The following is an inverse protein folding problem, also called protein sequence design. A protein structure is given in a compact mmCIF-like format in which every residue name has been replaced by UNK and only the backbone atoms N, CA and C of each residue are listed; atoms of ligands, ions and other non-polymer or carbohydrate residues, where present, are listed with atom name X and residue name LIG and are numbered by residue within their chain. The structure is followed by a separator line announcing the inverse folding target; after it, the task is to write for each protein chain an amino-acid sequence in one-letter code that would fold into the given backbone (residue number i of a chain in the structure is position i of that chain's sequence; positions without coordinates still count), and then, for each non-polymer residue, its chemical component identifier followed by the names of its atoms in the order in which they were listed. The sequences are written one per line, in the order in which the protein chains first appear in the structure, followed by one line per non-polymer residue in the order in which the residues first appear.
data_IF_581009523824
#
_entry.id   IF_581009523824
#
_cell.length_a   1.000
_cell.length_b   1.000
_cell.length_c   1.000
_cell.angle_alpha   90.00
_cell.angle_beta   90.00
_cell.angle_gamma   90.00
#
_symmetry.space_group_name_H-M   'P 1'
#
loop_
_entity.id
_entity.type
_entity.pdbx_description
1 polymer ?
#
# COMPACT_ATOMS: atom_id res chain seq x y z
N UNK A 1 5.24 11.89 -24.64
CA UNK A 1 4.53 13.08 -23.68
C UNK A 1 5.33 12.08 -22.23
N UNK A 2 6.44 13.26 -21.29
CA UNK A 2 6.67 12.93 -20.49
C UNK A 2 5.15 13.70 -19.07
N UNK A 3 5.46 12.98 -18.41
CA UNK A 3 4.39 13.78 -16.88
C UNK A 3 5.34 14.43 -15.65
N UNK A 4 4.70 15.42 -15.19
CA UNK A 4 6.26 16.61 -14.08
C UNK A 4 6.33 15.27 -13.05
N UNK A 5 7.26 14.77 -12.89
CA UNK A 5 7.60 13.88 -11.62
C UNK A 5 7.05 14.22 -10.55
N UNK A 6 7.40 15.16 -10.01
CA UNK A 6 6.25 15.98 -8.82
C UNK A 6 4.75 15.85 -9.17
N UNK A 7 4.09 15.89 -9.78
CA UNK A 7 3.00 15.98 -9.94
C UNK A 7 2.37 14.34 -9.74
N UNK A 8 3.17 13.32 -10.13
CA UNK A 8 2.80 11.91 -10.69
C UNK A 8 3.33 11.15 -9.07
N UNK A 9 4.69 11.89 -8.35
CA UNK A 9 5.04 11.55 -6.96
C UNK A 9 3.22 11.77 -6.28
N UNK A 10 3.31 12.99 -6.18
CA UNK A 10 2.16 13.46 -5.06
C UNK A 10 0.78 12.70 -5.68
N UNK A 11 0.53 12.83 -6.51
CA UNK A 11 -0.74 10.98 -7.13
C UNK A 11 -0.75 10.29 -6.32
N UNK A 12 0.75 9.36 -6.53
CA UNK A 12 0.53 7.86 -6.01
C UNK A 12 0.65 8.57 -4.08
N UNK A 13 1.24 9.26 -3.76
CA UNK A 13 1.25 9.12 -2.07
C UNK A 13 -0.14 10.13 -1.88
N UNK A 14 -1.02 10.74 -2.62
CA UNK A 14 -2.28 11.33 -2.67
C UNK A 14 -3.03 9.84 -2.40
N UNK A 15 -2.78 8.48 -3.60
CA UNK A 15 -3.60 7.33 -3.51
C UNK A 15 -3.01 6.50 -2.12
N UNK A 16 -2.00 6.40 -2.27
CA UNK A 16 -1.51 5.41 -1.04
C UNK A 16 -2.05 6.38 0.78
N UNK A 17 -1.69 7.04 0.87
CA UNK A 17 -2.19 7.89 2.22
C UNK A 17 -3.89 7.52 2.59
N UNK A 18 -4.57 7.79 1.23
CA UNK A 18 -5.85 7.79 1.92
C UNK A 18 -6.59 6.30 1.79
N UNK A 19 -5.48 5.62 0.70
CA UNK A 19 -5.51 3.94 1.13
C UNK A 19 -5.56 3.58 2.38
N UNK A 20 -4.25 4.29 2.75
CA UNK A 20 -3.87 3.63 4.40
C UNK A 20 -4.72 4.11 5.51
N UNK A 21 -5.24 5.76 5.60
CA UNK A 21 -6.08 5.73 6.23
C UNK A 21 -7.55 4.74 6.55
N UNK A 22 -7.97 4.71 5.29
CA UNK A 22 -9.15 3.66 5.45
C UNK A 22 -9.18 2.36 5.77
N UNK A 23 -7.98 1.57 5.70
CA UNK A 23 -7.27 0.47 5.90
C UNK A 23 -7.14 0.50 7.57
N UNK A 24 -6.57 1.58 7.77
CA UNK A 24 -6.52 1.63 9.64
C UNK A 24 -8.01 2.30 9.97
N UNK A 25 -8.94 2.89 9.82
CA UNK A 25 -10.14 3.20 9.96
C UNK A 25 -10.61 1.83 10.37
N UNK A 26 -10.47 0.76 9.00
CA UNK A 26 -11.30 -0.60 9.30
C UNK A 26 -10.54 -1.50 10.25
N UNK A 27 -9.21 -1.24 10.70
CA UNK A 27 -8.13 -1.89 11.62
C UNK A 27 -8.74 -1.79 12.99
N UNK A 28 -9.15 -0.01 12.96
CA UNK A 28 -9.99 0.41 14.35
C UNK A 28 -11.24 -0.53 14.56
N UNK A 29 -12.32 -0.09 13.39
CA UNK A 29 -13.62 -0.58 13.75
C UNK A 29 -13.12 -2.78 14.33
N UNK A 30 -12.06 -3.12 13.61
CA UNK A 30 -12.30 -4.88 13.82
C UNK A 30 -11.60 -4.35 15.54
N UNK A 31 -10.69 -4.00 16.31
CA UNK A 31 -10.40 -3.73 17.51
C UNK A 31 -11.55 -3.28 18.14
N UNK A 32 -12.40 -2.51 17.77
CA UNK A 32 -13.32 -2.07 18.77
C UNK A 32 -14.60 -3.12 18.72
N UNK A 33 -15.03 -3.71 17.63
CA UNK A 33 -15.96 -5.14 17.70
C UNK A 33 -15.30 -6.17 17.94
N UNK A 34 -14.06 -6.08 18.73
CA UNK A 34 -13.32 -7.77 19.11
C UNK A 34 -13.36 -8.59 18.04
N UNK A 35 -12.93 -8.03 16.63
CA UNK A 35 -12.77 -8.75 15.91
C UNK A 35 -11.99 -10.08 15.33
N UNK A 36 -10.78 -8.96 16.30
CA UNK A 36 -9.43 -9.53 16.65
C UNK A 36 -9.43 -10.73 17.15
N UNK A 37 -10.02 -10.90 18.54
CA UNK A 37 -10.25 -11.59 19.70
C UNK A 37 -9.19 -11.35 20.60
N UNK A 38 -8.37 -12.11 21.11
CA UNK A 38 -7.19 -12.06 21.81
C UNK A 38 -6.17 -11.25 20.86
N UNK A 39 -6.21 -11.53 19.82
CA UNK A 39 -4.87 -11.35 18.68
C UNK A 39 -4.78 -10.18 18.37
N UNK A 40 -4.82 -8.95 19.14
CA UNK A 40 -5.34 -7.60 18.31
C UNK A 40 -3.88 -7.06 17.18
N UNK A 41 -2.49 -7.17 18.74
CA UNK A 41 -1.43 -7.15 17.85
C UNK A 41 -1.09 -7.75 16.37
N UNK A 42 -1.62 -9.16 16.51
CA UNK A 42 -1.23 -9.84 15.03
C UNK A 42 -1.64 -8.96 13.97
N UNK A 43 -3.23 -8.64 14.26
CA UNK A 43 -3.67 -8.01 13.14
C UNK A 43 -2.94 -6.20 12.89
N UNK A 44 -2.55 -5.76 13.87
CA UNK A 44 -1.84 -4.36 13.54
C UNK A 44 -0.44 -4.54 13.14
N UNK A 45 0.35 -5.59 13.06
CA UNK A 45 1.49 -6.03 13.04
C UNK A 45 0.87 -6.39 10.87
N UNK A 46 -0.05 -7.08 10.99
CA UNK A 46 -0.08 -7.51 9.43
C UNK A 46 -0.56 -6.06 8.77
N UNK A 47 -1.37 -5.02 9.68
CA UNK A 47 -1.22 -4.16 8.50
C UNK A 47 0.34 -2.77 8.49
N UNK A 48 0.77 -2.79 9.72
CA UNK A 48 2.03 -2.64 9.35
C UNK A 48 2.92 -2.59 8.78
N UNK A 49 2.84 -4.21 8.62
CA UNK A 49 4.25 -4.90 7.49
C UNK A 49 4.05 -4.35 5.87
N UNK A 50 2.78 -4.46 5.80
CA UNK A 50 1.77 -4.20 3.99
C UNK A 50 1.96 -2.43 3.80
N UNK A 51 1.71 -1.62 4.84
CA UNK A 51 1.06 -0.33 4.69
C UNK A 51 3.04 0.43 5.03
N UNK A 52 3.37 0.42 6.17
CA UNK A 52 4.36 1.59 6.16
C UNK A 52 5.38 1.53 5.77
N UNK A 53 6.09 0.27 4.99
CA UNK A 53 6.96 0.72 4.16
C UNK A 53 6.74 1.28 2.77
N UNK A 54 5.17 1.73 2.65
CA UNK A 54 5.16 1.93 0.99
C UNK A 54 4.91 3.32 1.65
N UNK A 55 4.26 4.00 2.83
CA UNK A 55 4.04 5.14 2.89
C UNK A 55 5.50 6.00 3.69
N UNK A 56 6.51 5.47 4.12
CA UNK A 56 7.96 5.66 4.41
C UNK A 56 8.47 6.26 3.26
N UNK A 57 8.40 5.08 2.12
CA UNK A 57 8.75 5.40 0.30
C UNK A 57 8.88 6.52 0.40
N UNK A 58 7.05 6.82 0.30
CA UNK A 58 6.56 8.42 -0.17
C UNK A 58 6.28 9.41 0.70
N UNK A 59 6.54 9.34 1.77
CA UNK A 59 7.51 10.68 2.61
C UNK A 59 8.68 10.88 2.35
N UNK A 60 9.43 9.65 2.05
CA UNK A 60 11.06 10.28 1.31
C UNK A 60 11.41 10.76 0.25
N UNK A 61 10.77 10.40 -0.25
CA UNK A 61 10.04 11.31 -1.80
C UNK A 61 10.33 12.47 -1.93
N UNK A 62 9.32 12.96 -0.83
CA UNK A 62 8.35 14.71 -0.95
C UNK A 62 10.22 15.35 0.31
N UNK A 63 10.36 14.94 0.91
CA UNK A 63 11.54 15.05 2.02
C UNK A 63 12.70 16.09 0.80
N UNK A 64 13.32 14.61 -0.69
CA UNK A 64 13.84 15.21 -1.44
C UNK A 64 13.36 16.11 -2.21
N UNK A 65 12.44 16.44 -2.71
CA UNK A 65 11.40 17.15 -3.70
C UNK A 65 12.02 18.73 -3.23
N UNK A 66 11.37 18.43 -1.79
CA UNK A 66 11.33 19.89 -1.00
C UNK A 66 13.17 20.75 -1.27
N UNK A 67 13.91 19.69 -1.11
CA UNK A 67 15.53 19.96 -0.57
C UNK A 67 16.08 20.25 -1.83
N UNK A 68 15.51 20.50 -3.26
CA UNK A 68 16.49 20.08 -4.26
C UNK A 68 15.85 21.61 -5.36
N UNK A 69 16.22 22.68 -5.82
CA UNK A 69 15.87 23.55 -6.76
C UNK A 69 15.10 23.02 -7.83
N UNK A 70 14.10 22.67 -8.19
CA UNK A 70 13.46 21.75 -8.94
C UNK A 70 13.30 22.22 -10.65
N UNK A 71 14.40 21.83 -11.10
CA UNK A 71 14.83 21.42 -12.38
C UNK A 71 13.43 20.48 -12.89
N UNK A 72 12.77 21.11 -13.65
CA UNK A 72 11.10 20.15 -14.30
C UNK A 72 11.88 18.93 -14.61
N UNK A 73 12.12 18.15 -14.11
CA UNK A 73 12.04 16.37 -14.27
C UNK A 73 11.00 15.75 -14.66
N UNK A 74 10.94 15.09 -15.93
CA UNK A 74 9.89 14.31 -16.68
C UNK A 74 10.03 13.12 -16.36
N UNK A 75 9.10 11.82 -16.34
CA UNK A 75 8.97 11.11 -16.24
C UNK A 75 8.54 9.96 -17.40
N UNK A 76 8.79 9.26 -17.87
CA UNK A 76 7.96 8.25 -18.74
C UNK A 76 6.44 8.11 -17.97
N UNK A 77 5.75 8.34 -19.07
CA UNK A 77 4.33 7.76 -18.51
C UNK A 77 4.02 6.15 -18.21
N UNK A 78 4.68 5.54 -19.45
CA UNK A 78 4.83 4.37 -18.90
C UNK A 78 5.01 3.76 -17.50
N UNK A 79 6.03 4.40 -17.09
CA UNK A 79 6.75 3.40 -15.80
C UNK A 79 5.78 4.57 -14.74
N UNK A 80 5.51 5.42 -14.70
CA UNK A 80 4.37 5.82 -13.83
C UNK A 80 2.80 5.11 -13.98
N UNK A 81 2.62 4.57 -15.20
CA UNK A 81 0.93 4.08 -15.14
C UNK A 81 1.68 2.54 -14.84
N UNK A 82 2.78 2.20 -15.44
CA UNK A 82 2.91 0.31 -14.59
C UNK A 82 3.18 0.80 -12.42
N UNK A 83 3.44 1.80 -12.35
CA UNK A 83 3.74 2.08 -10.85
C UNK A 83 2.35 2.60 -10.15
N UNK A 84 1.56 3.14 -10.59
CA UNK A 84 0.02 3.39 -10.59
C UNK A 84 -0.66 1.96 -10.72
N UNK A 85 -0.83 1.48 -11.63
CA UNK A 85 -1.42 0.48 -12.01
C UNK A 85 -1.17 -0.87 -10.79
N UNK A 86 -0.15 -1.04 -10.56
CA UNK A 86 0.37 -2.19 -9.78
C UNK A 86 -0.07 -1.55 -8.00
N UNK A 87 0.10 -0.28 -8.08
CA UNK A 87 0.08 0.22 -6.70
C UNK A 87 -1.62 -0.02 -6.48
N UNK A 88 -2.52 0.34 -7.56
CA UNK A 88 -3.77 -0.23 -7.55
C UNK A 88 -4.49 -1.53 -7.38
N UNK A 89 -3.88 -2.37 -8.09
CA UNK A 89 -3.64 -3.61 -7.63
C UNK A 89 -3.68 -4.26 -6.65
N UNK A 90 -2.24 -4.05 -5.87
CA UNK A 90 -1.77 -4.20 -4.83
C UNK A 90 -3.17 -3.92 -3.42
N UNK A 91 -3.62 -2.45 -3.40
CA UNK A 91 -4.34 -2.36 -2.73
C UNK A 91 -5.56 -2.55 -3.13
N UNK A 92 -6.21 -2.93 -3.97
CA UNK A 92 -7.47 -4.23 -4.45
C UNK A 92 -7.38 -5.41 -3.48
N UNK A 93 -5.97 -5.96 -3.52
CA UNK A 93 -5.94 -7.21 -3.51
C UNK A 93 -5.92 -7.14 -1.72
N UNK A 94 -5.60 -6.14 -0.91
CA UNK A 94 -5.05 -5.98 0.73
C UNK A 94 -6.67 -5.26 1.09
N UNK A 95 -7.45 -4.60 0.22
CA UNK A 95 -9.12 -4.35 0.57
C UNK A 95 -9.32 -5.90 0.67
N UNK A 96 -9.28 -6.36 -0.21
CA UNK A 96 -10.39 -8.06 -0.68
C UNK A 96 -10.07 -9.04 0.58
N UNK A 97 -8.44 -8.93 0.82
CA UNK A 97 -8.00 -10.17 1.69
C UNK A 97 -8.78 -9.61 3.65
N UNK A 98 -9.12 -7.86 3.53
CA UNK A 98 -9.76 -7.22 5.06
C UNK A 98 -11.16 -7.74 4.70
N UNK A 99 -11.54 -7.40 3.64
CA UNK A 99 -13.19 -7.07 3.34
C UNK A 99 -13.61 -8.80 3.53
N UNK A 100 -13.06 -9.46 2.90
CA UNK A 100 -13.62 -11.05 3.10
C UNK A 100 -13.21 -11.74 4.72
N UNK A 101 -12.26 -11.02 5.05
CA UNK A 101 -11.96 -11.49 6.46
C UNK A 101 -13.24 -11.86 7.62
N UNK A 102 -14.38 -10.78 7.37
CA UNK A 102 -15.47 -11.92 8.55
C UNK A 102 -16.59 -12.64 7.36
N UNK A 103 -16.13 -12.65 5.92
CA UNK A 103 -16.81 -13.34 5.47
C UNK A 103 -16.66 -14.91 5.79
N UNK A 104 -15.06 -15.41 5.45
CA UNK A 104 -14.27 -16.34 5.77
C UNK A 104 -14.64 -16.99 6.85
N UNK A 105 -14.82 -15.71 8.08
CA UNK A 105 -15.00 -16.34 9.66
C UNK A 105 -15.97 -17.10 9.73
N UNK A 106 -17.39 -16.35 8.91
CA UNK A 106 -18.64 -16.84 8.99
C UNK A 106 -18.89 -18.12 8.38
N UNK A 107 -18.04 -18.83 6.89
CA UNK A 107 -18.51 -19.16 6.05
C UNK A 107 -17.45 -20.65 6.49
N UNK A 108 -16.83 -20.27 6.75
CA UNK A 108 -15.50 -21.70 6.57
C UNK A 108 -14.65 -21.81 8.26
N UNK A 109 -15.13 -21.08 9.32
CA UNK A 109 -14.68 -21.20 10.58
C UNK A 109 -13.56 -20.54 10.92
N UNK A 110 -12.43 -20.13 9.68
CA UNK A 110 -11.29 -19.12 9.52
C UNK A 110 -11.47 -18.30 10.52
N UNK A 111 -10.11 -18.07 11.62
CA UNK A 111 -10.27 -17.24 11.90
C UNK A 111 -9.37 -16.06 11.12
N UNK A 112 -9.61 -14.82 11.41
CA UNK A 112 -9.56 -13.21 10.75
C UNK A 112 -7.55 -13.74 10.87
N UNK A 113 -6.88 -13.56 11.92
CA UNK A 113 -5.77 -13.70 12.14
C UNK A 113 -4.94 -15.02 11.14
N UNK A 114 -5.67 -15.99 10.92
CA UNK A 114 -5.28 -16.75 10.29
C UNK A 114 -5.44 -16.92 8.89
N UNK A 115 -6.31 -16.03 8.08
CA UNK A 115 -6.30 -15.71 7.14
C UNK A 115 -5.37 -14.25 6.72
N UNK A 116 -5.44 -13.54 7.48
CA UNK A 116 -3.49 -12.21 7.72
C UNK A 116 -2.61 -13.56 7.48
N UNK A 117 -2.54 -14.52 8.40
CA UNK A 117 -1.27 -15.48 8.02
C UNK A 117 -0.90 -15.91 6.44
N UNK A 118 -2.15 -16.28 5.97
CA UNK A 118 -1.97 -17.52 5.19
C UNK A 118 -1.97 -15.98 3.61
N UNK A 119 -1.98 -14.98 4.09
CA UNK A 119 -2.38 -13.94 2.91
C UNK A 119 -1.17 -13.23 2.64
N UNK A 120 -0.13 -13.50 3.94
CA UNK A 120 1.22 -12.76 3.49
C UNK A 120 2.30 -13.38 2.31
N UNK A 121 2.22 -15.02 2.12
CA UNK A 121 2.35 -15.81 0.74
C UNK A 121 2.51 -14.73 -0.64
N UNK A 122 0.94 -14.29 -0.90
CA UNK A 122 0.78 -13.35 -2.17
C UNK A 122 1.16 -11.87 -2.00
N UNK A 123 0.66 -11.68 -0.43
CA UNK A 123 0.99 -10.22 -0.43
C UNK A 123 2.65 -10.02 -0.52
N UNK A 124 3.82 -10.22 -0.40
CA UNK A 124 5.09 -10.27 -0.37
C UNK A 124 5.11 -10.27 -1.69
N UNK A 125 5.06 -11.51 -2.53
CA UNK A 125 4.95 -11.45 -3.97
C UNK A 125 4.64 -9.98 -4.93
N UNK A 126 3.64 -9.51 -4.15
CA UNK A 126 3.36 -8.33 -4.94
C UNK A 126 3.64 -6.93 -5.06
N UNK A 127 3.84 -7.30 -3.19
CA UNK A 127 4.72 -5.93 -2.60
C UNK A 127 6.21 -6.28 -3.19
N UNK A 128 7.11 -7.30 -3.77
CA UNK A 128 8.42 -6.90 -4.25
C UNK A 128 7.84 -6.43 -5.78
N UNK A 129 7.01 -6.99 -6.50
CA UNK A 129 6.57 -6.17 -7.65
C UNK A 129 6.48 -4.49 -7.06
N UNK A 130 5.54 -4.41 -6.90
CA UNK A 130 4.97 -3.00 -6.53
C UNK A 130 6.29 -2.18 -6.11
N UNK A 131 7.14 -2.50 -4.96
CA UNK A 131 8.22 -2.30 -4.29
C UNK A 131 9.36 -1.53 -5.65
N UNK A 132 9.68 -2.61 -6.97
CA UNK A 132 10.24 -2.51 -7.58
C UNK A 132 9.76 -1.62 -8.79
N UNK A 133 8.91 -1.78 -9.10
CA UNK A 133 7.82 -0.50 -9.96
C UNK A 133 8.07 1.22 -9.12
N UNK A 134 7.80 1.14 -7.94
CA UNK A 134 8.05 2.15 -7.43
C UNK A 134 9.79 3.05 -7.71
N UNK A 135 10.70 1.89 -7.05
CA UNK A 135 12.01 2.10 -7.47
C UNK A 135 12.25 2.68 -8.70
N UNK A 136 12.24 2.03 -9.70
CA UNK A 136 11.97 2.46 -10.91
C UNK A 136 11.44 3.56 -11.45
N UNK A 137 10.55 3.75 -11.32
CA UNK A 137 9.50 5.29 -11.63
C UNK A 137 10.85 6.61 -10.30
N UNK A 138 10.84 6.14 -9.12
CA UNK A 138 11.80 7.13 -8.73
C UNK A 138 13.29 7.28 -8.93
N UNK A 139 13.96 6.04 -9.40
CA UNK A 139 15.23 6.03 -9.89
C UNK A 139 15.61 6.68 -11.31
N UNK A 140 14.45 5.87 -12.24
CA UNK A 140 15.02 6.23 -13.53
C UNK A 140 14.19 8.08 -13.90
N UNK A 141 15.24 8.76 -14.24
CA UNK A 141 15.03 10.39 -14.62
C UNK A 141 14.94 10.08 -16.22
N UNK A 142 14.24 10.62 -16.90
CA UNK A 142 14.14 10.79 -18.11
C UNK A 142 15.37 11.92 -18.76
#
# INVERSE_FOLDING_TARGET
MGISKVAAQKKLSVLWFINAAVLALLFIIFTVTGKFEENVSAGWEWYSQNIIPILTMMIGTFYITVNKVQEEKRVDRFYYNLALGISVFYLVVLYLTVLLAPVAFNAAELSIIELFEKSKIYLVLIQGVLTFSLGLFFVKES
#
